data_IF_429115227443
#
_entry.id   IF_429115227443
#
_cell.length_a   1.000
_cell.length_b   1.000
_cell.length_c   1.000
_cell.angle_alpha   90.00
_cell.angle_beta   90.00
_cell.angle_gamma   90.00
#
_symmetry.space_group_name_H-M   'P 1'
#
loop_
_entity.id
_entity.type
_entity.pdbx_description
1 polymer ?
#
# COMPACT_ATOMS: atom_id res chain seq x y z
N UNK A 1 4.81 12.07 16.97
CA UNK A 1 4.35 11.00 15.97
C UNK A 1 3.23 10.42 17.43
N UNK A 2 2.15 10.09 16.79
CA UNK A 2 1.28 9.96 18.06
C UNK A 2 0.78 8.55 17.40
N UNK A 3 1.14 7.93 18.30
CA UNK A 3 0.39 5.82 17.84
C UNK A 3 -1.00 6.26 19.00
N UNK A 4 -1.45 5.39 18.26
CA UNK A 4 -2.91 5.14 18.63
C UNK A 4 -2.58 3.99 19.04
N UNK A 5 -2.65 3.89 20.10
CA UNK A 5 -2.54 2.63 21.00
C UNK A 5 -4.28 2.36 21.26
N UNK A 6 -4.80 0.97 20.29
CA UNK A 6 -6.14 0.39 20.40
C UNK A 6 -5.77 -0.67 21.29
N UNK A 7 -6.82 -0.49 22.54
CA UNK A 7 -6.89 -1.75 23.58
C UNK A 7 -6.76 -2.62 23.08
N UNK A 8 -6.64 -3.84 23.49
CA UNK A 8 -6.40 -5.37 22.79
C UNK A 8 -7.74 -5.99 23.16
N UNK A 9 -8.80 -5.95 22.60
CA UNK A 9 -9.57 -7.17 21.79
C UNK A 9 -9.35 -8.15 20.88
N UNK A 10 -9.24 -9.11 21.55
CA UNK A 10 -9.53 -10.62 20.58
C UNK A 10 -10.36 -10.88 19.58
N UNK A 11 -10.09 -10.39 18.62
CA UNK A 11 -10.67 -11.04 17.54
C UNK A 11 -9.93 -10.66 16.05
N UNK A 12 -10.67 -11.70 15.64
CA UNK A 12 -9.48 -12.31 14.17
C UNK A 12 -9.01 -10.81 12.96
N UNK A 13 -8.28 -10.73 12.58
CA UNK A 13 -7.68 -10.01 11.35
C UNK A 13 -8.83 -9.35 10.66
N UNK A 14 -9.78 -10.26 10.04
CA UNK A 14 -10.86 -10.02 9.15
C UNK A 14 -12.03 -9.03 9.32
N UNK A 15 -12.11 -8.95 10.43
CA UNK A 15 -13.44 -7.74 10.90
C UNK A 15 -13.08 -6.76 11.58
N UNK A 16 -11.74 -5.93 10.92
CA UNK A 16 -11.37 -4.52 11.22
C UNK A 16 -10.96 -3.96 10.18
N UNK A 17 -10.76 -4.21 9.32
CA UNK A 17 -10.32 -4.18 7.72
C UNK A 17 -11.42 -2.98 6.81
N UNK A 18 -13.04 -3.73 7.09
CA UNK A 18 -13.60 -2.28 6.36
C UNK A 18 -13.35 -1.26 7.24
N UNK A 19 -13.73 -1.34 8.07
CA UNK A 19 -13.75 0.34 8.73
C UNK A 19 -12.59 0.92 8.35
N UNK A 20 -11.28 0.60 8.25
CA UNK A 20 -10.10 1.20 8.11
C UNK A 20 -9.82 2.00 6.57
N UNK A 21 -10.52 1.06 5.46
CA UNK A 21 -11.17 1.60 4.08
C UNK A 21 -12.21 2.32 3.90
N UNK A 22 -12.76 2.54 4.56
CA UNK A 22 -13.86 3.71 4.64
C UNK A 22 -13.72 5.46 5.32
N UNK A 23 -12.06 4.84 6.35
CA UNK A 23 -11.87 6.05 7.09
C UNK A 23 -10.28 7.06 6.40
N UNK A 24 -10.27 6.67 5.10
CA UNK A 24 -9.25 7.36 4.47
C UNK A 24 -8.54 6.42 3.40
N UNK A 25 -7.22 7.50 3.36
CA UNK A 25 -6.54 6.99 2.34
C UNK A 25 -5.25 5.48 2.11
N UNK A 26 -5.39 4.97 1.92
CA UNK A 26 -4.52 4.11 2.61
C UNK A 26 -3.14 3.59 1.19
N UNK A 27 -2.19 3.00 1.88
CA UNK A 27 -0.72 3.26 1.04
C UNK A 27 -1.23 2.53 -0.78
N UNK A 28 -2.39 1.14 -0.22
CA UNK A 28 -2.63 0.43 -1.72
C UNK A 28 -3.74 1.09 -2.46
N UNK A 29 -4.16 2.56 -2.27
CA UNK A 29 -5.68 3.25 -2.69
C UNK A 29 -4.71 4.59 -3.33
N UNK A 30 -3.23 4.93 -2.94
CA UNK A 30 -2.50 6.00 -3.34
C UNK A 30 -2.73 6.38 -5.05
N UNK A 31 -2.41 5.19 -5.49
CA UNK A 31 -1.68 5.19 -7.01
C UNK A 31 -3.37 5.74 -7.36
N UNK A 32 -4.25 4.62 -7.12
CA UNK A 32 -5.64 4.61 -7.53
C UNK A 32 -5.98 6.10 -7.47
N UNK A 33 -6.37 7.07 -6.20
CA UNK A 33 -6.93 8.30 -5.39
C UNK A 33 -6.14 9.34 -6.75
N UNK A 34 -5.02 8.91 -7.55
CA UNK A 34 -3.88 9.95 -8.36
C UNK A 34 -4.59 9.66 -9.68
N UNK A 35 -5.02 8.70 -10.13
CA UNK A 35 -5.29 8.31 -11.69
C UNK A 35 -4.11 7.73 -12.12
N UNK A 36 -3.44 6.79 -11.27
CA UNK A 36 -1.65 6.37 -11.68
C UNK A 36 -1.58 5.17 -11.42
N UNK A 37 -3.11 3.49 -11.19
CA UNK A 37 -3.19 2.57 -10.98
C UNK A 37 -3.41 1.94 -12.36
N UNK A 38 -2.80 1.38 -12.78
CA UNK A 38 -2.78 0.05 -13.86
C UNK A 38 -4.40 -0.65 -13.55
N UNK A 39 -4.61 -1.15 -12.43
CA UNK A 39 -5.87 -2.30 -12.52
C UNK A 39 -6.77 -1.32 -11.35
N UNK A 40 -6.67 -0.20 -11.13
CA UNK A 40 -7.84 0.37 -10.34
C UNK A 40 -8.09 1.69 -10.88
N UNK A 41 -9.43 2.44 -11.24
CA UNK A 41 -9.29 3.67 -11.66
C UNK A 41 -9.62 4.67 -10.29
N UNK A 42 -9.51 6.14 -10.35
CA UNK A 42 -10.00 6.71 -8.95
C UNK A 42 -11.52 6.84 -9.37
N UNK A 43 -12.20 6.65 -9.90
CA UNK A 43 -13.88 6.42 -9.78
C UNK A 43 -14.08 4.86 -9.07
N UNK A 44 -13.82 4.14 -9.50
CA UNK A 44 -13.96 2.64 -8.85
C UNK A 44 -13.58 3.14 -7.59
N UNK A 45 -11.86 3.17 -6.93
CA UNK A 45 -11.88 3.86 -5.66
C UNK A 45 -13.00 4.34 -5.03
N UNK A 46 -13.32 5.52 -5.61
CA UNK A 46 -14.62 6.72 -5.03
C UNK A 46 -15.91 5.65 -4.37
N UNK A 47 -16.30 4.93 -5.56
CA UNK A 47 -17.36 3.64 -5.39
C UNK A 47 -17.01 3.14 -4.01
N UNK A 48 -15.26 2.44 -3.99
CA UNK A 48 -15.38 1.78 -2.98
C UNK A 48 -15.18 2.23 -1.65
N UNK A 49 -14.91 3.87 -1.76
CA UNK A 49 -14.85 4.55 -0.63
C UNK A 49 -16.42 5.25 -0.11
N UNK A 50 -17.37 4.79 -0.71
CA UNK A 50 -19.02 5.82 -0.70
C UNK A 50 -19.74 4.28 -0.75
N UNK A 51 -19.41 3.37 -0.23
CA UNK A 51 -20.48 1.83 0.23
C UNK A 51 -21.40 2.11 -1.45
N UNK A 52 -20.89 2.42 -2.47
CA UNK A 52 -21.45 2.06 -4.08
C UNK A 52 -21.14 0.75 -4.48
N UNK A 53 -21.17 -0.33 -3.94
CA UNK A 53 -20.36 -1.66 -3.97
C UNK A 53 -21.53 -2.71 -5.35
N UNK A 54 -22.93 -1.79 -4.95
CA UNK A 54 -24.07 -2.10 -5.89
C UNK A 54 -24.11 -1.47 -7.36
N UNK A 55 -23.24 -0.75 -7.63
CA UNK A 55 -23.18 0.27 -9.04
C UNK A 55 -21.68 -0.22 -9.57
N UNK A 56 -20.69 -0.73 -8.54
CA UNK A 56 -19.63 -1.88 -9.17
C UNK A 56 -19.92 -3.05 -10.18
N UNK A 57 -19.76 -3.13 -11.28
CA UNK A 57 -20.38 -4.19 -12.11
C UNK A 57 -19.54 -5.60 -11.59
N UNK A 58 -20.59 -6.53 -11.59
CA UNK A 58 -20.11 -8.04 -10.88
C UNK A 58 -18.91 -8.52 -11.46
N UNK A 59 -18.23 -8.57 -10.85
CA UNK A 59 -16.52 -8.77 -11.24
C UNK A 59 -17.09 -10.34 -11.46
N UNK A 60 -16.42 -11.15 -12.74
CA UNK A 60 -16.33 -12.53 -12.68
C UNK A 60 -16.12 -13.37 -11.60
N UNK A 61 -16.48 -14.31 -11.43
CA UNK A 61 -16.81 -14.94 -10.44
C UNK A 61 -15.31 -15.67 -10.41
N UNK A 62 -14.79 -15.78 -11.05
CA UNK A 62 -13.26 -16.09 -11.83
C UNK A 62 -12.26 -15.15 -11.77
N UNK A 63 -12.15 -14.25 -11.46
CA UNK A 63 -11.41 -13.30 -11.32
C UNK A 63 -11.39 -12.31 -9.98
N UNK A 64 -12.81 -12.42 -9.13
CA UNK A 64 -12.69 -12.70 -7.83
C UNK A 64 -12.46 -13.65 -7.25
N UNK A 65 -12.02 -14.95 -7.38
CA UNK A 65 -11.39 -16.35 -7.08
C UNK A 65 -9.92 -16.14 -7.32
N UNK A 66 -9.40 -15.99 -8.62
CA UNK A 66 -8.06 -15.46 -8.32
C UNK A 66 -7.28 -14.15 -8.10
N UNK A 67 -7.96 -13.58 -7.43
CA UNK A 67 -7.53 -11.96 -6.54
C UNK A 67 -7.23 -12.09 -5.50
N UNK A 68 -8.52 -13.57 -4.90
CA UNK A 68 -8.47 -14.04 -3.22
C UNK A 68 -7.33 -14.79 -3.13
N UNK A 69 -7.01 -15.84 -4.37
CA UNK A 69 -6.15 -16.64 -4.28
C UNK A 69 -4.81 -15.85 -4.61
N UNK A 70 -4.35 -15.10 -5.38
CA UNK A 70 -3.29 -13.67 -5.07
C UNK A 70 -3.32 -12.76 -3.99
N UNK A 71 -4.02 -12.83 -3.15
CA UNK A 71 -3.52 -12.07 -1.86
C UNK A 71 -3.58 -13.08 -0.94
N UNK A 72 -4.36 -14.94 -0.74
CA UNK A 72 -3.41 -15.79 0.02
C UNK A 72 -1.70 -15.91 -0.28
N UNK A 73 -1.93 -15.46 -1.62
CA UNK A 73 -0.28 -16.09 -1.89
C UNK A 73 0.91 -15.17 -1.32
N UNK A 74 0.35 -13.92 -1.43
CA UNK A 74 0.78 -12.73 -1.05
C UNK A 74 1.30 -12.73 0.79
N UNK A 75 0.27 -13.25 1.37
CA UNK A 75 0.36 -13.31 2.97
C UNK A 75 1.03 -14.42 3.07
N UNK A 76 1.18 -15.69 2.35
CA UNK A 76 2.15 -16.79 2.60
C UNK A 76 3.55 -16.54 2.01
N UNK A 77 3.40 -15.62 1.33
CA UNK A 77 5.01 -15.76 0.70
C UNK A 77 6.10 -14.48 1.10
N UNK A 78 4.94 -13.46 1.88
CA UNK A 78 5.60 -12.43 2.23
C UNK A 78 6.63 -12.59 3.25
N UNK A 79 6.79 -13.14 4.52
CA UNK A 79 7.77 -13.68 5.34
C UNK A 79 8.69 -14.19 4.60
N UNK A 80 8.38 -14.82 3.75
CA UNK A 80 9.51 -15.77 2.69
C UNK A 80 10.33 -14.56 2.10
N UNK A 81 10.10 -13.53 1.57
CA UNK A 81 10.41 -12.34 0.69
C UNK A 81 11.44 -11.53 1.87
N UNK A 82 11.06 -11.60 3.18
CA UNK A 82 10.91 -10.64 4.09
C UNK A 82 12.58 -11.07 5.16
N UNK A 83 12.48 -12.39 5.18
CA UNK A 83 13.94 -13.38 5.13
C UNK A 83 14.68 -13.83 3.68
N UNK A 84 14.37 -14.06 3.17
CA UNK A 84 15.21 -13.59 2.02
C UNK A 84 15.96 -12.07 1.47
N UNK A 85 15.17 -11.09 2.08
CA UNK A 85 15.93 -9.72 1.72
C UNK A 85 16.72 -9.60 2.93
N UNK A 86 16.59 -10.23 4.37
CA UNK A 86 17.57 -10.45 5.50
C UNK A 86 18.35 -11.03 5.38
N UNK A 87 18.39 -11.72 4.55
CA UNK A 87 19.62 -13.37 3.86
C UNK A 87 20.32 -12.22 3.27
N UNK A 88 19.72 -11.07 2.36
CA UNK A 88 20.94 -11.06 0.85
C UNK A 88 21.45 -9.60 1.47
N UNK A 89 20.65 -8.97 2.38
CA UNK A 89 21.15 -7.61 3.00
C UNK A 89 22.20 -7.70 4.14
N UNK A 90 22.19 -8.99 4.68
CA UNK A 90 22.77 -8.84 6.52
C UNK A 90 21.58 -7.99 7.15
N UNK A 91 20.67 -7.02 7.14
CA UNK A 91 19.72 -6.71 7.88
C UNK A 91 18.81 -7.58 8.40
N UNK A 92 18.79 -6.82 10.05
CA UNK A 92 17.81 -7.17 10.42
C UNK A 92 16.09 -6.86 10.36
N UNK A 93 15.32 -7.22 10.38
CA UNK A 93 13.45 -6.50 10.05
C UNK A 93 12.59 -7.38 11.15
N UNK A 94 11.94 -6.21 11.34
CA UNK A 94 11.17 -6.32 12.41
C UNK A 94 9.62 -5.75 11.77
N UNK A 95 8.70 -7.11 11.59
CA UNK A 95 7.27 -7.20 11.42
C UNK A 95 6.26 -6.30 12.71
N UNK A 96 5.65 -4.94 12.48
CA UNK A 96 5.40 -3.79 13.09
C UNK A 96 3.60 -3.90 12.63
N UNK A 97 2.94 -4.01 13.08
CA UNK A 97 1.43 -3.89 12.80
C UNK A 97 0.65 -2.59 13.27
N UNK A 98 1.26 -1.49 13.48
CA UNK A 98 0.45 -0.34 13.89
C UNK A 98 -0.15 0.37 12.65
N UNK A 99 -1.38 0.73 12.61
CA UNK A 99 -2.04 1.72 11.76
C UNK A 99 -1.72 3.23 12.24
N UNK A 100 -0.67 3.78 10.89
CA UNK A 100 -0.43 4.85 11.36
C UNK A 100 -0.97 6.15 10.48
N UNK A 101 -1.89 7.56 11.19
CA UNK A 101 -2.41 8.36 10.58
C UNK A 101 -1.31 9.87 10.04
N UNK A 102 -1.61 10.19 9.35
CA UNK A 102 -1.04 11.65 8.83
C UNK A 102 -1.27 12.32 10.03
N UNK A 103 -0.09 13.00 10.63
CA UNK A 103 -0.17 14.43 11.71
C UNK A 103 -1.21 15.43 11.25
N UNK A 104 -1.03 15.64 10.17
CA UNK A 104 -1.51 16.85 9.06
C UNK A 104 -3.17 16.49 8.32
N UNK A 105 -2.64 15.54 7.82
CA UNK A 105 -3.91 14.83 7.09
C UNK A 105 -4.33 13.66 7.46
N UNK A 106 -5.51 13.73 8.50
CA UNK A 106 -6.02 12.60 8.90
C UNK A 106 -6.81 11.61 8.19
N UNK A 107 -7.02 11.88 6.98
CA UNK A 107 -7.73 11.06 5.59
C UNK A 107 -6.28 9.67 4.93
N UNK A 108 -4.97 10.19 5.43
CA UNK A 108 -4.11 9.48 5.01
C UNK A 108 -3.42 8.43 6.18
N UNK A 109 -3.35 7.20 6.00
CA UNK A 109 -3.26 5.90 6.42
C UNK A 109 -2.42 5.30 6.11
N UNK A 110 -1.39 4.52 7.06
CA UNK A 110 -0.56 3.86 6.22
C UNK A 110 -0.18 2.30 7.56
N UNK A 111 -0.12 0.98 7.57
CA UNK A 111 0.39 0.33 7.78
C UNK A 111 1.86 0.48 7.90
N UNK A 112 2.40 0.45 8.93
CA UNK A 112 4.10 0.35 8.96
C UNK A 112 4.40 -0.39 8.56
N UNK A 113 3.83 -1.92 8.45
CA UNK A 113 4.88 -3.02 7.54
C UNK A 113 5.76 -3.48 8.62
N UNK A 114 7.14 -3.49 7.89
CA UNK A 114 8.13 -3.65 8.22
C UNK A 114 8.90 -2.81 8.37
N UNK A 115 9.84 -3.19 10.04
CA UNK A 115 11.43 -1.89 9.98
C UNK A 115 12.35 -2.79 9.87
N UNK A 116 13.47 -1.91 9.23
CA UNK A 116 14.57 -2.64 9.15
C UNK A 116 15.56 -1.97 10.51
N UNK A 117 16.09 -2.70 11.05
CA UNK A 117 16.25 -2.44 12.55
C UNK A 117 17.87 -2.07 12.24
N UNK A 118 18.65 -0.97 12.70
CA UNK A 118 19.39 -0.61 13.15
C UNK A 118 20.28 -0.04 12.07
N UNK A 119 19.77 -0.21 10.88
CA UNK A 119 20.18 0.22 9.34
C UNK A 119 19.48 2.11 9.18
N UNK A 120 21.24 2.67 9.28
CA UNK A 120 20.68 4.10 9.02
C UNK A 120 20.44 4.68 7.61
N UNK A 121 20.57 3.80 6.79
CA UNK A 121 19.96 4.09 5.29
C UNK A 121 18.65 3.79 4.51
N UNK A 122 17.93 2.87 5.84
CA UNK A 122 16.93 2.41 5.41
C UNK A 122 15.80 2.27 6.33
N UNK A 123 14.66 2.59 6.61
CA UNK A 123 13.89 2.57 7.99
C UNK A 123 12.99 1.43 7.61
N UNK A 124 12.15 1.44 6.56
CA UNK A 124 10.91 0.06 6.15
C UNK A 124 11.38 -0.71 5.32
N UNK A 125 10.99 -1.53 4.87
CA UNK A 125 10.67 -2.73 4.10
C UNK A 125 9.21 -2.93 3.53
N UNK A 126 8.56 -2.96 2.39
CA UNK A 126 7.85 -3.06 1.75
C UNK A 126 8.28 -4.79 0.85
N UNK A 127 7.36 -5.88 0.96
CA UNK A 127 7.41 -7.37 0.45
C UNK A 127 6.17 -7.62 -0.31
N UNK A 128 6.32 -7.89 -1.81
CA UNK A 128 5.74 -7.77 -3.17
C UNK A 128 6.00 -9.49 -3.34
N UNK A 129 5.29 -9.97 -3.81
CA UNK A 129 5.07 -11.28 -5.13
C UNK A 129 4.48 -10.79 -6.13
N UNK A 130 5.09 -10.86 -7.07
CA UNK A 130 4.48 -10.32 -8.00
C UNK A 130 4.48 -11.47 -9.03
N UNK A 131 2.35 -11.65 -9.57
CA UNK A 131 2.46 -12.78 -10.65
C UNK A 131 3.18 -12.41 -12.07
N UNK A 132 2.61 -13.66 -12.71
CA UNK A 132 3.09 -13.03 -14.13
C UNK A 132 2.44 -11.80 -14.74
N UNK A 133 0.96 -11.78 -14.61
CA UNK A 133 0.16 -10.96 -14.97
C UNK A 133 0.58 -9.62 -14.37
N UNK A 134 1.60 -9.56 -13.97
CA UNK A 134 2.05 -8.10 -13.45
C UNK A 134 3.95 -7.87 -13.61
N UNK A 135 4.22 -9.09 -13.83
CA UNK A 135 5.99 -9.20 -14.55
C UNK A 135 6.13 -8.31 -15.60
N UNK A 136 5.48 -7.90 -16.60
CA UNK A 136 6.15 -7.10 -17.46
C UNK A 136 6.19 -5.69 -16.82
N UNK A 137 5.27 -5.20 -16.14
CA UNK A 137 5.33 -3.62 -15.24
C UNK A 137 6.64 -3.36 -14.70
N UNK A 138 7.13 -4.73 -14.28
CA UNK A 138 8.64 -5.00 -13.36
C UNK A 138 9.75 -4.72 -14.28
N UNK A 139 9.57 -4.71 -15.57
CA UNK A 139 10.54 -5.02 -16.84
C UNK A 139 11.60 -3.92 -16.48
N UNK A 140 11.09 -2.78 -16.23
CA UNK A 140 11.67 -1.56 -16.29
C UNK A 140 12.26 -0.91 -14.92
N UNK A 141 12.02 -1.92 -13.76
CA UNK A 141 12.64 -1.77 -13.02
C UNK A 141 11.41 -1.25 -11.86
N UNK A 142 11.47 -0.60 -10.68
CA UNK A 142 10.48 -0.29 -9.89
C UNK A 142 8.97 0.73 -10.92
N UNK A 143 7.67 -0.28 -10.88
CA UNK A 143 6.65 0.22 -11.53
C UNK A 143 6.15 1.96 -10.42
N UNK A 144 5.98 2.51 -11.36
CA UNK A 144 5.13 4.14 -10.77
C UNK A 144 3.96 3.99 -9.72
N UNK A 145 3.31 3.19 -10.17
CA UNK A 145 2.30 2.89 -9.28
C UNK A 145 2.89 2.28 -7.59
N UNK A 146 3.46 1.35 -7.64
CA UNK A 146 4.44 1.26 -6.53
C UNK A 146 4.57 2.03 -6.34
N UNK A 147 5.87 2.98 -6.75
CA UNK A 147 6.93 4.05 -6.39
C UNK A 147 5.60 5.24 -5.23
N UNK A 148 4.53 5.58 -5.92
CA UNK A 148 3.08 6.44 -5.15
C UNK A 148 3.02 5.62 -4.19
N UNK A 149 2.77 4.61 -3.92
CA UNK A 149 2.35 3.99 -2.85
C UNK A 149 3.41 4.11 -1.70
N UNK A 150 5.11 3.81 -2.11
CA UNK A 150 5.91 3.81 -0.94
C UNK A 150 6.11 5.64 -0.82
N UNK A 151 5.41 6.75 -1.28
CA UNK A 151 5.94 7.91 -1.38
C UNK A 151 5.12 8.32 -0.37
N UNK A 152 3.42 7.95 -0.62
CA UNK A 152 2.36 8.16 0.53
C UNK A 152 2.76 6.83 1.45
N UNK A 153 3.44 5.82 2.15
CA UNK A 153 4.15 5.28 2.92
C UNK A 153 4.88 6.17 3.78
N UNK A 154 5.88 6.57 3.22
CA UNK A 154 7.03 7.36 3.53
C UNK A 154 6.47 8.94 3.96
N UNK A 155 5.29 9.24 3.55
CA UNK A 155 4.95 10.74 4.09
C UNK A 155 4.50 10.22 5.09
N UNK A 156 3.53 9.41 5.69
CA UNK A 156 2.31 8.86 6.54
C UNK A 156 3.34 8.55 7.59
N UNK A 157 4.50 7.64 7.61
CA UNK A 157 5.25 7.11 8.68
C UNK A 157 6.61 8.28 8.84
N UNK A 158 6.59 9.50 8.32
CA UNK A 158 8.04 10.58 8.32
C UNK A 158 9.29 9.71 7.87
N UNK A 159 9.38 8.48 7.47
CA UNK A 159 10.75 7.17 7.35
C UNK A 159 11.25 8.27 6.09
N UNK A 160 12.52 8.41 6.09
CA UNK A 160 13.27 8.80 5.03
C UNK A 160 13.62 7.70 3.67
N UNK A 161 13.66 6.15 3.96
CA UNK A 161 13.39 5.51 2.93
C UNK A 161 12.99 4.46 3.23
N UNK A 162 12.50 3.62 2.25
CA UNK A 162 11.83 2.46 1.93
C UNK A 162 12.60 1.20 0.98
N UNK A 163 12.96 0.30 1.47
CA UNK A 163 13.04 -0.76 0.38
C UNK A 163 11.96 -1.59 -0.23
N UNK A 164 11.59 -2.00 -1.05
CA UNK A 164 10.88 -2.90 -1.98
C UNK A 164 11.33 -4.13 -2.21
N UNK A 165 11.37 -5.48 -1.89
CA UNK A 165 11.84 -6.97 -2.22
C UNK A 165 10.80 -6.88 -2.98
N UNK A 166 10.98 -7.45 -4.06
CA UNK A 166 9.77 -8.10 -5.11
C UNK A 166 10.24 -9.59 -5.40
N UNK A 167 9.38 -10.23 -5.26
CA UNK A 167 9.58 -12.11 -5.94
C UNK A 167 9.11 -11.95 -6.97
N UNK A 168 9.27 -11.77 -8.01
CA UNK A 168 8.92 -11.84 -9.56
C UNK A 168 8.74 -13.35 -9.85
N UNK A 169 7.71 -13.56 -10.07
CA UNK A 169 7.51 -15.29 -10.84
C UNK A 169 7.84 -16.17 -9.26
N UNK A 170 7.82 -16.11 -8.28
CA UNK A 170 8.93 -17.07 -7.43
C UNK A 170 10.00 -17.41 -7.42
N UNK A 171 10.68 -16.65 -8.55
CA UNK A 171 12.02 -17.07 -9.04
C UNK A 171 13.07 -15.92 -9.02
N UNK A 172 12.95 -14.65 -9.45
CA UNK A 172 13.84 -13.78 -9.24
C UNK A 172 12.96 -12.45 -8.19
N UNK A 173 14.24 -12.10 -7.12
CA UNK A 173 14.31 -11.62 -5.69
C UNK A 173 14.91 -10.28 -6.28
N UNK A 174 14.09 -8.93 -6.26
CA UNK A 174 14.66 -7.63 -6.54
C UNK A 174 14.48 -7.22 -5.68
N UNK A 175 15.64 -6.11 -5.71
CA UNK A 175 15.31 -4.70 -4.33
C UNK A 175 15.60 -3.30 -5.01
N UNK A 176 14.60 -3.13 -4.66
CA UNK A 176 14.48 -1.30 -5.26
C UNK A 176 14.37 -0.48 -4.28
N UNK A 177 15.69 0.62 -4.23
CA UNK A 177 15.12 2.05 -3.05
C UNK A 177 13.99 2.63 -3.38
N UNK A 178 13.24 3.27 -2.78
CA UNK A 178 12.39 4.71 -2.57
C UNK A 178 13.06 5.20 -1.52
N UNK A 179 13.39 6.61 -1.86
CA UNK A 179 13.78 7.79 -0.81
C UNK A 179 13.21 8.56 -0.83
N UNK A 180 13.04 9.33 0.25
CA UNK A 180 11.74 10.27 0.56
C UNK A 180 12.13 11.90 -0.25
N UNK A 181 11.17 11.89 -1.11
CA UNK A 181 11.52 13.10 -1.81
C UNK A 181 9.93 14.47 -1.52
N UNK A 182 10.07 15.47 -1.00
CA UNK A 182 9.53 16.35 -0.34
C UNK A 182 8.53 16.90 -1.36
N UNK A 183 9.04 16.99 -2.77
CA UNK A 183 8.24 17.89 -3.72
C UNK A 183 7.60 17.01 -4.06
N UNK A 184 7.67 15.46 -4.53
CA UNK A 184 6.67 14.69 -5.16
C UNK A 184 5.64 14.21 -3.69
N UNK A 185 6.10 14.30 -2.85
CA UNK A 185 5.19 14.18 -1.59
C UNK A 185 4.11 15.12 -1.42
N UNK A 186 4.59 16.76 -1.56
CA UNK A 186 3.87 17.47 -1.53
C UNK A 186 2.73 17.34 -2.82
N UNK A 187 2.86 17.33 -4.11
CA UNK A 187 2.27 17.14 -4.79
C UNK A 187 1.17 16.12 -4.99
N UNK A 188 1.44 14.63 -4.09
CA UNK A 188 0.82 13.60 -3.79
C UNK A 188 -0.32 14.02 -3.11
N UNK A 189 -0.12 14.82 -2.22
CA UNK A 189 -0.57 15.14 -0.60
C UNK A 189 -1.70 16.12 -1.49
N UNK A 190 -1.52 16.98 -2.38
CA UNK A 190 -2.40 17.87 -2.84
C UNK A 190 -3.55 17.13 -3.74
N UNK A 191 -2.82 15.82 -4.68
CA UNK A 191 -3.67 15.11 -5.49
C UNK A 191 -4.83 14.31 -4.53
N UNK A 192 -3.84 13.80 -3.44
CA UNK A 192 -4.92 13.04 -2.51
C UNK A 192 -6.26 13.84 -2.20
N UNK A 193 -5.65 14.71 -1.56
CA UNK A 193 -6.83 15.91 -0.89
C UNK A 193 -7.62 15.91 -1.97
N UNK A 194 -7.88 16.41 -3.39
CA UNK A 194 -8.66 16.59 -4.42
C UNK A 194 -9.48 15.05 -4.28
N UNK A 195 -8.99 14.21 -4.62
CA UNK A 195 -9.79 12.81 -4.41
C UNK A 195 -10.24 12.69 -3.30
N UNK A 196 -10.00 12.82 -2.36
CA UNK A 196 -10.74 12.79 -0.34
C UNK A 196 -11.84 14.01 -0.73
N UNK A 197 -11.40 14.63 -1.00
CA UNK A 197 -12.78 15.62 -1.01
C UNK A 197 -13.87 15.66 -1.90
N UNK A 198 -13.38 14.78 -3.01
CA UNK A 198 -15.19 14.12 -3.98
C UNK A 198 -15.47 12.90 -3.30
N UNK A 199 -14.85 12.37 -2.31
CA UNK A 199 -15.38 10.96 -1.26
C UNK A 199 -16.23 12.19 -0.26
N UNK A 200 -15.88 13.11 0.54
CA UNK A 200 -16.07 13.79 1.61
C UNK A 200 -17.42 14.34 1.23
N UNK A 201 -17.30 15.36 -0.13
CA UNK A 201 -18.84 15.75 -0.47
C UNK A 201 -20.14 15.10 -1.39
N UNK A 202 -19.14 13.74 -1.64
CA UNK A 202 -19.84 12.07 -2.58
C UNK A 202 -20.03 12.85 -3.91
N UNK A 203 -19.17 13.56 -4.59
CA UNK A 203 -19.09 13.77 -5.74
C UNK A 203 -18.04 12.72 -6.60
N UNK A 204 -18.43 12.44 -7.64
CA UNK A 204 -17.55 11.33 -8.39
C UNK A 204 -16.27 12.24 -9.25
N UNK A 205 -14.90 12.00 -8.71
CA UNK A 205 -13.97 12.57 -9.73
C UNK A 205 -14.15 12.35 -10.91
N UNK A 206 -13.56 13.09 -11.76
CA UNK A 206 -13.10 12.96 -13.07
C UNK A 206 -12.38 12.15 -13.37
N UNK A 207 -13.42 11.36 -14.64
CA UNK A 207 -12.66 10.68 -14.94
C UNK A 207 -11.39 10.44 -15.74
#
# INVERSE_FOLDING_TARGET
LRLVTTTRSQNPISERWPDMREAGIGCLDAAAAVGRDPFKSAVRLWMEKTERHDLLQPVDPSLIQSAATAAYWDRLLEPIVAAHYALRTGRQVKRTRALLRHPQHPWMLALAGREVVGAPDVQLLECRCVGMDEAELWGAGLPDYVRIQMLHRLAVTGAKTIDVAALICGQDLRIHRVERDEVKISRLIDAEREFWHCVATDCAPLA
#
